data_IF_550460326401
#
_entry.id   IF_550460326401
#
_cell.length_a   1.000
_cell.length_b   1.000
_cell.length_c   1.000
_cell.angle_alpha   90.00
_cell.angle_beta   90.00
_cell.angle_gamma   90.00
#
_symmetry.space_group_name_H-M   'P 1'
#
loop_
_entity.id
_entity.type
_entity.pdbx_description
1 polymer ?
#
# COMPACT_ATOMS: atom_id res chain seq x y z
N UNK A 1 1.43 67.93 36.22
CA UNK A 1 1.35 67.04 36.83
C UNK A 1 -0.15 66.32 35.91
N UNK A 2 0.21 65.62 34.78
CA UNK A 2 0.21 63.75 35.30
C UNK A 2 -1.25 63.26 34.84
N UNK A 3 -1.85 63.21 33.53
CA UNK A 3 -2.91 62.36 32.91
C UNK A 3 -2.98 60.90 32.83
N UNK A 4 -3.50 60.49 33.77
CA UNK A 4 -3.75 58.85 34.11
C UNK A 4 -4.05 58.20 32.66
N UNK A 5 -4.10 57.81 32.31
CA UNK A 5 -3.96 57.03 30.89
C UNK A 5 -4.82 55.77 30.93
N UNK A 6 -6.35 55.93 30.99
CA UNK A 6 -7.07 54.68 30.92
C UNK A 6 -6.76 53.65 29.68
N UNK A 7 -5.93 52.33 30.74
CA UNK A 7 -5.56 51.20 30.08
C UNK A 7 -7.40 50.63 29.55
N UNK A 8 -7.71 50.35 28.08
CA UNK A 8 -8.81 49.81 28.13
C UNK A 8 -7.97 48.31 27.15
N UNK A 9 -7.90 47.35 27.82
CA UNK A 9 -7.74 45.78 27.87
C UNK A 9 -9.12 45.25 26.91
N UNK A 10 -8.29 45.07 25.60
CA UNK A 10 -9.11 44.68 24.91
C UNK A 10 -8.85 43.04 24.66
N UNK A 11 -9.86 42.23 25.59
CA UNK A 11 -9.31 40.84 25.16
C UNK A 11 -9.49 40.64 23.93
N UNK A 12 -8.94 40.12 23.40
CA UNK A 12 -8.88 39.02 21.76
C UNK A 12 -8.92 37.98 21.94
N UNK A 13 -10.29 37.53 21.93
CA UNK A 13 -10.70 36.41 22.22
C UNK A 13 -10.37 35.64 20.86
N UNK A 14 -9.18 35.15 20.78
CA UNK A 14 -9.07 33.95 19.59
C UNK A 14 -9.88 33.33 19.68
N UNK A 15 -11.02 32.79 19.06
CA UNK A 15 -11.55 31.45 18.98
C UNK A 15 -10.90 30.74 17.22
N UNK A 16 -10.13 29.96 18.13
CA UNK A 16 -9.46 28.80 17.20
C UNK A 16 -10.98 28.07 16.83
N UNK A 17 -10.87 28.48 15.57
CA UNK A 17 -11.75 27.76 14.49
C UNK A 17 -10.96 26.12 15.12
N UNK A 18 -11.88 25.07 14.73
CA UNK A 18 -10.88 23.82 14.77
C UNK A 18 -10.83 23.31 13.36
N UNK A 19 -10.14 23.32 13.16
CA UNK A 19 -9.10 22.83 11.86
C UNK A 19 -9.74 21.40 11.87
N UNK A 20 -10.97 20.93 10.77
CA UNK A 20 -11.25 19.75 10.64
C UNK A 20 -9.94 19.19 9.69
N UNK A 21 -9.52 18.42 10.39
CA UNK A 21 -9.00 16.82 9.25
C UNK A 21 -9.92 16.35 8.56
N UNK A 22 -9.96 16.52 8.03
CA UNK A 22 -11.00 15.93 7.25
C UNK A 22 -10.44 14.60 6.69
N UNK A 23 -10.89 13.53 7.62
CA UNK A 23 -10.46 12.27 7.06
C UNK A 23 -10.93 11.63 5.60
N UNK A 24 -9.57 11.04 4.92
CA UNK A 24 -9.47 11.06 3.57
C UNK A 24 -10.47 9.68 3.29
N UNK A 25 -11.19 9.88 2.23
CA UNK A 25 -11.90 8.98 1.72
C UNK A 25 -11.41 7.38 1.78
N UNK A 26 -9.84 7.11 1.31
CA UNK A 26 -9.67 6.11 1.36
C UNK A 26 -8.72 5.69 2.21
N UNK A 27 -8.77 4.57 2.91
CA UNK A 27 -8.04 3.93 4.11
C UNK A 27 -6.89 3.11 3.83
N UNK A 28 -5.55 3.48 3.74
CA UNK A 28 -4.62 2.26 3.37
C UNK A 28 -4.25 1.60 4.45
N UNK A 29 -2.93 0.93 4.36
CA UNK A 29 -2.34 0.89 5.38
C UNK A 29 -0.45 0.94 5.38
N UNK A 30 -0.11 1.24 6.56
CA UNK A 30 1.63 1.25 7.17
C UNK A 30 1.99 0.66 8.12
N UNK A 31 2.80 -0.13 8.28
CA UNK A 31 3.89 -1.13 9.30
C UNK A 31 5.31 -0.49 9.34
N UNK A 32 5.91 0.09 10.72
CA UNK A 32 7.15 -0.07 10.94
C UNK A 32 7.72 -0.30 11.97
N UNK A 33 9.13 -1.02 11.78
CA UNK A 33 9.47 -1.42 12.66
C UNK A 33 9.97 -0.52 14.09
N UNK A 34 9.71 -1.13 15.37
CA UNK A 34 9.88 -0.52 16.21
C UNK A 34 11.39 -0.02 16.33
N UNK A 35 12.19 -0.92 16.12
CA UNK A 35 13.77 -0.55 16.06
C UNK A 35 14.32 -0.06 14.73
N UNK A 36 15.53 0.62 14.68
CA UNK A 36 16.17 1.05 13.54
C UNK A 36 17.29 0.33 13.06
N UNK A 37 17.68 0.33 12.43
CA UNK A 37 19.22 -0.32 12.02
C UNK A 37 19.95 0.48 10.65
N UNK A 38 21.30 0.51 10.87
CA UNK A 38 22.30 1.25 10.67
C UNK A 38 22.79 -0.12 9.60
N UNK A 39 22.60 0.65 8.09
CA UNK A 39 22.80 -0.74 6.90
C UNK A 39 22.64 -2.00 7.23
N UNK A 40 22.86 -3.11 6.13
CA UNK A 40 22.62 -4.18 6.39
C UNK A 40 21.64 -4.86 5.05
N UNK A 41 21.22 -6.10 5.23
CA UNK A 41 20.44 -6.84 4.05
C UNK A 41 19.28 -6.54 4.31
N UNK A 42 18.82 -6.67 3.73
CA UNK A 42 17.23 -6.34 3.85
C UNK A 42 16.46 -7.15 2.76
N UNK A 43 15.84 -8.59 2.89
CA UNK A 43 15.01 -9.45 1.73
C UNK A 43 13.55 -9.83 2.20
N UNK A 44 12.75 -9.15 1.18
CA UNK A 44 11.52 -9.79 1.77
C UNK A 44 10.86 -10.08 -0.01
N UNK A 45 9.94 -10.61 0.37
CA UNK A 45 9.25 -11.89 -0.66
C UNK A 45 7.29 -10.88 -0.56
N UNK A 46 7.77 -9.95 -1.40
CA UNK A 46 6.24 -9.37 -2.02
C UNK A 46 5.20 -9.87 -3.17
N UNK A 47 3.99 -9.39 -3.14
CA UNK A 47 3.18 -9.42 -4.17
C UNK A 47 2.68 -8.22 -4.24
N UNK A 48 2.88 -7.01 -4.93
CA UNK A 48 2.24 -5.98 -5.14
C UNK A 48 0.52 -5.93 -5.48
N UNK A 49 -0.55 -4.98 -4.57
CA UNK A 49 -1.69 -4.29 -5.19
C UNK A 49 -1.55 -4.00 -7.12
N UNK A 50 -2.62 -4.68 -7.89
CA UNK A 50 -3.04 -4.15 -9.15
C UNK A 50 -3.51 -3.32 -9.25
N UNK A 51 -3.51 -2.34 -9.78
CA UNK A 51 -3.94 -1.08 -10.31
C UNK A 51 -3.63 0.61 -10.11
N UNK A 52 -4.33 0.88 -11.59
CA UNK A 52 -3.39 2.58 -11.63
C UNK A 52 -3.35 3.88 -10.28
N UNK A 53 -2.21 4.03 -9.99
CA UNK A 53 -2.73 5.34 -8.74
C UNK A 53 -2.24 4.44 -7.43
N UNK A 54 -2.20 3.50 -7.20
CA UNK A 54 -1.68 2.79 -6.20
C UNK A 54 -0.02 2.16 -6.05
N UNK A 55 0.55 2.66 -4.77
CA UNK A 55 2.09 1.88 -4.87
C UNK A 55 1.65 0.78 -3.60
N UNK A 56 2.75 -0.07 -4.05
CA UNK A 56 2.98 -1.30 -2.95
C UNK A 56 4.54 -0.79 -2.38
N UNK A 57 4.56 -0.67 -1.12
CA UNK A 57 6.39 0.03 -0.50
C UNK A 57 6.98 -1.51 -0.14
N UNK A 58 8.21 -0.96 0.41
CA UNK A 58 9.04 -1.27 1.37
C UNK A 58 10.23 -0.18 1.36
N UNK A 59 10.61 0.50 2.20
CA UNK A 59 11.21 1.54 2.04
C UNK A 59 12.22 1.84 3.94
N UNK A 60 13.17 2.06 3.77
CA UNK A 60 14.18 2.65 5.01
C UNK A 60 13.56 3.89 5.11
N UNK A 61 13.66 4.22 6.82
CA UNK A 61 12.57 5.78 6.92
C UNK A 61 14.29 5.99 8.20
N UNK A 62 14.73 7.07 7.90
CA UNK A 62 15.07 7.98 8.92
C UNK A 62 13.91 8.80 9.91
N UNK A 63 13.59 7.95 11.37
CA UNK A 63 11.95 8.78 11.67
C UNK A 63 12.47 10.31 11.97
N UNK A 64 11.13 11.13 11.75
CA UNK A 64 11.38 12.43 12.02
C UNK A 64 12.07 13.10 10.35
N UNK A 65 12.32 12.38 9.46
CA UNK A 65 12.24 13.07 8.39
C UNK A 65 11.99 13.88 7.67
N UNK A 66 10.48 14.01 8.18
CA UNK A 66 9.36 14.66 7.78
C UNK A 66 9.37 16.49 8.47
N UNK A 67 10.33 16.28 9.15
CA UNK A 67 10.25 17.39 10.37
C UNK A 67 11.45 18.16 9.97
N UNK A 68 11.47 19.92 10.02
CA UNK A 68 12.35 20.64 10.20
C UNK A 68 13.87 19.91 10.74
N UNK A 69 13.96 19.16 11.96
CA UNK A 69 15.00 18.63 12.88
C UNK A 69 15.73 17.70 12.72
N UNK A 70 15.41 16.97 11.53
CA UNK A 70 15.99 15.66 10.83
C UNK A 70 16.01 16.14 9.60
N UNK A 71 17.42 15.71 9.28
CA UNK A 71 17.97 16.04 7.81
C UNK A 71 17.38 14.74 6.67
N UNK A 72 16.75 14.60 5.92
CA UNK A 72 16.16 13.50 5.22
C UNK A 72 17.12 12.26 5.09
N UNK A 73 16.34 11.51 5.33
CA UNK A 73 17.20 9.81 4.77
C UNK A 73 16.32 8.59 4.60
N UNK A 74 16.01 8.55 3.77
CA UNK A 74 15.21 7.56 2.93
C UNK A 74 16.19 6.16 1.90
N UNK A 75 15.37 5.55 1.91
CA UNK A 75 16.14 4.11 0.21
C UNK A 75 14.49 3.17 0.64
N UNK A 76 14.31 3.65 -1.29
CA UNK A 76 12.88 2.94 -1.52
C UNK A 76 12.70 1.86 -2.36
N UNK A 77 11.25 0.99 -2.25
CA UNK A 77 11.48 0.18 -3.07
C UNK A 77 9.75 0.43 -3.45
N UNK A 78 9.42 1.09 -4.64
CA UNK A 78 8.10 1.27 -5.22
C UNK A 78 7.51 0.72 -5.69
N UNK A 79 6.58 0.14 -5.59
CA UNK A 79 5.85 -0.95 -6.70
C UNK A 79 4.81 -0.67 -7.27
N UNK A 80 4.58 -0.26 -8.99
CA UNK A 80 3.54 0.41 -9.57
C UNK A 80 2.89 0.26 -9.37
N UNK A 81 1.60 0.13 -9.30
CA UNK A 81 0.39 -0.60 -9.48
C UNK A 81 -0.55 -0.53 -10.71
N UNK A 82 0.10 0.40 -11.87
CA UNK A 82 -0.42 1.06 -13.05
C UNK A 82 0.61 0.13 -13.60
N UNK A 83 1.14 -0.67 -13.66
CA UNK A 83 2.43 -1.66 -14.75
C UNK A 83 2.54 -3.03 -13.37
N UNK A 84 2.02 -3.82 -14.13
CA UNK A 84 1.70 -5.27 -13.20
C UNK A 84 3.56 -5.66 -13.46
N UNK A 85 4.46 -4.84 -14.00
CA UNK A 85 5.95 -5.69 -14.09
C UNK A 85 7.15 -4.43 -13.38
N UNK A 86 6.53 -3.04 -12.83
CA UNK A 86 7.35 -1.98 -12.56
C UNK A 86 7.64 -1.58 -11.47
N UNK A 87 8.62 -1.49 -11.11
CA UNK A 87 8.90 -0.69 -9.63
C UNK A 87 10.30 0.76 -9.57
N UNK A 88 9.64 0.97 -8.87
CA UNK A 88 11.17 2.36 -8.72
C UNK A 88 12.20 2.45 -7.36
N UNK A 89 13.34 2.33 -7.92
CA UNK A 89 14.58 2.99 -6.66
C UNK A 89 14.51 3.90 -6.22
N UNK A 90 14.50 4.30 -5.46
CA UNK A 90 14.71 5.64 -4.93
C UNK A 90 15.47 6.02 -4.01
N UNK A 91 16.70 7.06 -3.87
CA UNK A 91 17.11 7.24 -2.35
C UNK A 91 16.85 9.17 -2.41
N UNK A 92 16.45 9.37 -1.30
CA UNK A 92 16.34 10.57 -0.96
C UNK A 92 17.48 11.37 0.51
N UNK A 93 17.76 12.41 0.38
CA UNK A 93 18.35 12.76 1.45
C UNK A 93 17.99 14.05 1.50
N UNK A 94 18.42 14.56 2.02
CA UNK A 94 18.79 16.28 2.33
C UNK A 94 20.58 15.61 3.25
N UNK A 95 20.99 17.10 2.83
CA UNK A 95 22.30 17.45 2.90
C UNK A 95 22.44 18.76 3.62
N UNK A 96 21.61 19.52 3.49
CA UNK A 96 21.25 20.44 4.40
C UNK A 96 19.64 20.58 4.41
N UNK A 97 19.10 21.42 5.39
CA UNK A 97 17.89 21.35 5.49
C UNK A 97 16.64 22.01 4.39
N UNK A 98 15.73 21.31 4.16
CA UNK A 98 14.74 21.56 3.29
C UNK A 98 15.45 21.58 1.59
N UNK A 99 15.66 20.79 1.60
CA UNK A 99 16.92 20.89 -0.01
C UNK A 99 16.78 19.32 -0.22
N UNK A 100 15.57 18.72 -0.44
CA UNK A 100 15.99 17.26 -0.78
C UNK A 100 16.28 16.97 -2.01
N UNK A 101 17.53 15.95 -2.65
CA UNK A 101 18.17 15.33 -3.82
C UNK A 101 17.49 13.70 -3.73
N UNK A 102 16.61 13.50 -4.94
CA UNK A 102 16.01 12.12 -5.13
C UNK A 102 17.31 11.74 -6.21
N UNK A 103 17.14 10.31 -6.39
CA UNK A 103 17.88 9.25 -7.77
C UNK A 103 16.48 8.62 -7.91
N UNK A 104 15.71 8.70 -8.40
CA UNK A 104 14.98 7.84 -8.70
C UNK A 104 15.62 7.39 -10.02
N UNK A 105 15.33 5.77 -10.13
CA UNK A 105 14.80 5.44 -11.43
C UNK A 105 13.91 4.18 -11.47
N UNK A 106 13.41 4.29 -12.59
CA UNK A 106 12.31 3.60 -13.09
C UNK A 106 12.58 1.71 -13.88
N UNK A 107 12.45 0.32 -13.25
CA UNK A 107 12.76 -0.77 -13.64
C UNK A 107 11.63 -1.48 -14.07
N UNK A 108 11.70 -2.62 -15.38
CA UNK A 108 10.83 -2.98 -15.47
C UNK A 108 11.35 -4.77 -15.65
N UNK A 109 10.75 -5.59 -15.12
CA UNK A 109 11.32 -6.83 -13.99
C UNK A 109 10.43 -7.69 -15.59
N UNK A 110 11.23 -9.00 -15.43
CA UNK A 110 10.35 -9.96 -16.64
C UNK A 110 9.04 -10.75 -15.76
N UNK A 111 9.34 -11.10 -14.42
CA UNK A 111 8.23 -11.16 -13.99
C UNK A 111 7.07 -10.32 -13.88
N UNK A 112 5.85 -11.10 -13.39
CA UNK A 112 5.11 -10.10 -12.77
C UNK A 112 5.16 -9.70 -11.35
N UNK A 113 4.58 -8.09 -11.05
CA UNK A 113 5.11 -7.61 -9.88
C UNK A 113 3.83 -8.20 -8.60
N UNK A 114 2.62 -8.74 -9.70
CA UNK A 114 1.13 -9.21 -9.07
C UNK A 114 1.25 -10.64 -8.69
N UNK A 115 2.71 -11.33 -8.89
CA UNK A 115 3.24 -12.50 -8.36
C UNK A 115 4.64 -12.17 -7.01
N UNK A 116 4.25 -13.55 -6.12
CA UNK A 116 5.33 -12.77 -5.34
C UNK A 116 6.72 -13.28 -5.90
N UNK A 117 7.46 -11.89 -5.29
CA UNK A 117 8.93 -11.72 -6.09
C UNK A 117 9.99 -11.74 -4.60
N UNK A 118 11.15 -12.04 -5.07
CA UNK A 118 11.92 -11.64 -3.70
C UNK A 118 12.78 -10.11 -4.44
N UNK A 119 12.61 -8.91 -2.97
CA UNK A 119 12.96 -8.45 -3.24
C UNK A 119 14.05 -8.33 -2.39
N UNK A 120 15.27 -7.00 -2.78
CA UNK A 120 16.24 -7.32 -1.40
C UNK A 120 16.90 -5.94 -1.75
N UNK A 121 17.34 -5.16 -0.67
CA UNK A 121 18.09 -4.43 -0.63
C UNK A 121 19.21 -4.22 0.09
N UNK A 122 20.22 -4.07 -0.43
CA UNK A 122 21.82 -4.19 0.22
C UNK A 122 21.87 -2.80 0.79
N UNK A 123 22.31 -2.19 1.97
CA UNK A 123 22.72 -1.04 2.35
C UNK A 123 23.61 -1.02 3.32
N UNK A 124 25.12 -0.14 2.90
CA UNK A 124 26.57 -0.24 3.27
C UNK A 124 27.12 1.43 3.09
N UNK A 125 28.16 1.78 3.56
CA UNK A 125 28.51 3.03 3.85
C UNK A 125 29.08 3.41 2.52
N UNK A 126 29.36 2.58 1.46
CA UNK A 126 29.42 2.86 0.23
C UNK A 126 28.71 2.90 -1.29
N UNK A 127 27.44 1.59 -0.54
CA UNK A 127 26.66 1.46 -1.99
C UNK A 127 25.05 0.80 -1.48
N UNK A 128 24.39 1.42 -2.21
CA UNK A 128 22.98 0.65 -2.11
C UNK A 128 23.05 -0.06 -3.46
N UNK A 129 22.06 -1.34 -3.24
CA UNK A 129 21.44 -2.30 -4.23
C UNK A 129 20.38 -2.83 -4.46
N UNK A 130 19.77 -2.72 -5.51
CA UNK A 130 18.78 -3.46 -5.63
C UNK A 130 18.72 -4.53 -6.31
N UNK A 131 17.74 -5.47 -5.56
CA UNK A 131 17.50 -6.67 -6.66
C UNK A 131 16.00 -7.05 -5.94
N UNK A 132 15.82 -7.48 -7.97
CA UNK A 132 14.92 -8.63 -7.95
C UNK A 132 14.78 -10.27 -8.37
N UNK A 133 14.45 -10.95 -7.36
CA UNK A 133 14.98 -12.41 -8.01
C UNK A 133 16.62 -12.60 -8.66
N UNK A 134 17.03 -12.32 -7.25
CA UNK A 134 18.99 -12.27 -7.97
C UNK A 134 19.16 -11.69 -8.66
N UNK A 135 18.41 -10.95 -9.74
CA UNK A 135 18.81 -9.78 -10.78
C UNK A 135 19.34 -8.81 -10.02
N UNK A 136 20.59 -7.90 -9.90
CA UNK A 136 20.71 -6.72 -9.79
C UNK A 136 20.06 -5.29 -10.54
N UNK A 137 19.45 -4.69 -9.99
CA UNK A 137 19.22 -3.69 -11.33
C UNK A 137 19.22 -2.57 -10.92
N UNK A 138 19.73 -1.86 -9.70
CA UNK A 138 20.46 -0.45 -9.58
C UNK A 138 21.69 -0.56 -8.40
N UNK A 139 22.50 0.22 -8.61
CA UNK A 139 23.64 0.64 -7.60
C UNK A 139 23.50 1.88 -7.84
N UNK A 140 23.26 2.70 -5.86
CA UNK A 140 23.56 3.98 -6.04
C UNK A 140 24.89 4.46 -5.22
N UNK A 141 25.67 5.20 -5.33
CA UNK A 141 26.83 4.87 -4.52
C UNK A 141 26.58 6.76 -3.98
N UNK A 142 26.80 7.60 -4.99
CA UNK A 142 26.25 8.98 -4.44
C UNK A 142 25.32 9.40 -3.71
N UNK A 143 24.47 9.11 -3.32
CA UNK A 143 23.55 9.59 -2.34
C UNK A 143 24.06 8.56 -0.86
N UNK A 144 23.70 7.39 -1.70
CA UNK A 144 24.66 6.09 -0.66
C UNK A 144 25.38 6.80 0.80
N UNK A 145 26.29 7.81 0.64
CA UNK A 145 27.49 8.05 1.21
C UNK A 145 26.79 9.15 2.29
N UNK A 146 25.52 9.29 1.84
CA UNK A 146 24.80 10.17 3.07
C UNK A 146 23.74 9.50 3.74
N UNK A 147 23.62 8.41 3.49
CA UNK A 147 22.39 7.58 4.17
C UNK A 147 23.82 6.96 5.31
N UNK A 148 23.68 7.80 6.02
CA UNK A 148 24.54 7.17 7.71
C UNK A 148 23.29 7.14 9.03
N UNK A 149 22.72 7.38 8.81
CA UNK A 149 21.74 7.41 10.01
C UNK A 149 21.05 6.04 10.32
N UNK A 150 20.55 5.61 11.43
CA UNK A 150 19.93 4.29 11.54
C UNK A 150 18.53 4.59 11.34
N UNK A 151 17.77 3.90 10.31
CA UNK A 151 16.53 3.57 9.64
C UNK A 151 15.36 3.04 9.97
N UNK A 152 14.30 3.03 10.32
CA UNK A 152 13.51 2.06 10.65
C UNK A 152 12.84 0.91 9.69
N UNK A 153 12.72 -0.30 9.50
CA UNK A 153 11.95 -0.19 8.29
C UNK A 153 10.19 -0.53 7.82
N UNK A 154 10.03 -0.38 7.00
CA UNK A 154 8.44 0.18 6.63
C UNK A 154 8.04 -0.52 5.30
N UNK A 155 7.22 -0.84 5.37
CA UNK A 155 5.59 -1.16 4.40
C UNK A 155 4.59 -0.37 4.54
N UNK A 156 4.22 0.04 3.02
CA UNK A 156 2.88 1.05 3.34
C UNK A 156 2.62 0.50 1.76
N UNK A 157 1.00 0.44 1.89
CA UNK A 157 -0.21 0.50 0.70
C UNK A 157 -0.60 1.71 0.61
N UNK A 158 -0.87 2.53 -0.51
CA UNK A 158 -1.53 4.01 -0.58
C UNK A 158 -1.81 4.07 -1.96
N UNK A 159 -2.68 5.34 -2.30
CA UNK A 159 -2.62 5.99 -3.68
C UNK A 159 -1.75 7.19 -3.35
N UNK A 160 -0.94 7.54 -4.50
CA UNK A 160 -0.83 8.99 -4.37
C UNK A 160 -1.31 9.75 -5.13
N UNK A 161 -1.26 11.28 -4.91
CA UNK A 161 -1.99 12.31 -5.26
C UNK A 161 -1.56 12.75 -6.89
N UNK A 162 0.11 12.02 -6.93
CA UNK A 162 0.38 12.66 -8.28
C UNK A 162 0.62 11.72 -9.77
N UNK A 163 -0.51 11.87 -10.57
CA UNK A 163 -1.45 10.81 -11.79
C UNK A 163 -0.06 11.07 -12.79
N UNK A 164 0.62 11.97 -13.25
CA UNK A 164 1.73 12.08 -13.90
C UNK A 164 3.08 10.96 -13.37
N UNK A 165 2.98 10.27 -11.87
CA UNK A 165 3.85 9.37 -12.04
C UNK A 165 3.46 7.85 -11.63
N UNK A 166 2.12 7.58 -11.35
CA UNK A 166 1.34 6.75 -10.95
C UNK A 166 0.11 6.16 -11.84
N UNK A 167 -0.18 7.05 -12.27
CA UNK A 167 -1.41 7.10 -13.10
C UNK A 167 -2.30 7.72 -13.15
N UNK A 168 -3.57 7.48 -13.26
CA UNK A 168 -4.61 8.02 -12.76
C UNK A 168 -5.13 6.85 -11.62
N UNK A 169 -5.76 7.27 -10.56
CA UNK A 169 -6.53 6.24 -9.64
C UNK A 169 -7.83 5.19 -10.01
N UNK A 170 -7.45 3.94 -10.40
CA UNK A 170 -8.54 3.29 -10.52
C UNK A 170 -9.12 3.00 -9.62
N UNK A 171 -10.23 3.05 -8.86
CA UNK A 171 -11.04 3.11 -7.98
C UNK A 171 -11.80 1.46 -7.75
N UNK A 172 -11.98 1.07 -9.01
CA UNK A 172 -12.37 -0.30 -9.15
C UNK A 172 -11.65 -1.54 -8.92
N UNK A 173 -10.16 -1.19 -8.48
CA UNK A 173 -9.88 -2.87 -7.70
C UNK A 173 -10.02 -2.61 -6.27
N UNK A 174 -10.62 -1.38 -6.00
CA UNK A 174 -10.89 -1.29 -4.30
C UNK A 174 -11.83 -2.37 -4.14
N UNK A 175 -11.40 -3.22 -2.38
CA UNK A 175 -10.22 -3.03 -1.79
C UNK A 175 -9.12 -4.10 -2.51
N UNK A 176 -7.93 -3.31 -2.65
CA UNK A 176 -6.81 -3.91 -2.82
C UNK A 176 -5.73 -4.40 -1.32
N UNK A 177 -5.13 -4.92 -2.13
CA UNK A 177 -3.84 -5.48 -0.98
C UNK A 177 -2.39 -5.87 -1.42
N UNK A 178 -1.26 -5.60 -0.92
CA UNK A 178 -0.12 -5.75 -0.84
C UNK A 178 0.15 -7.29 0.02
N UNK A 179 0.27 -7.82 -0.17
CA UNK A 179 0.81 -9.23 0.77
C UNK A 179 2.29 -9.03 1.15
N UNK A 180 3.01 -9.77 2.03
CA UNK A 180 4.56 -9.85 1.98
C UNK A 180 5.08 -11.34 2.90
N UNK A 181 5.09 -11.95 2.57
CA UNK A 181 5.17 -13.45 2.75
C UNK A 181 6.29 -13.29 4.15
N UNK A 182 7.51 -12.97 3.56
CA UNK A 182 8.36 -12.75 4.91
C UNK A 182 9.58 -11.55 4.36
N UNK A 183 9.67 -10.96 5.92
CA UNK A 183 11.12 -10.34 5.49
C UNK A 183 12.20 -11.01 6.42
N UNK A 184 13.21 -10.77 6.23
CA UNK A 184 14.37 -11.01 6.88
C UNK A 184 15.70 -10.25 7.21
N UNK A 185 16.24 -9.40 7.85
CA UNK A 185 17.21 -9.02 7.90
C UNK A 185 18.90 -9.28 8.36
N UNK A 186 19.76 -9.33 7.96
CA UNK A 186 21.10 -9.52 8.36
C UNK A 186 22.18 -8.08 8.18
N UNK A 187 22.45 -7.92 9.10
CA UNK A 187 23.78 -6.86 9.87
C UNK A 187 24.97 -6.65 9.10
N UNK A 188 25.40 -5.64 8.53
CA UNK A 188 26.75 -5.22 8.13
C UNK A 188 27.40 -5.68 8.75
N UNK A 189 28.29 -6.36 8.78
CA UNK A 189 29.26 -7.06 8.86
C UNK A 189 30.98 -7.58 8.59
N UNK A 190 31.45 -6.34 7.50
CA UNK A 190 32.45 -6.71 6.69
C UNK A 190 33.52 -7.22 6.68
N UNK A 191 33.17 -8.82 6.04
CA UNK A 191 34.20 -9.83 5.96
C UNK A 191 34.38 -10.30 7.32
N UNK A 192 33.32 -10.41 8.02
CA UNK A 192 32.76 -11.47 9.07
C UNK A 192 31.74 -12.11 9.27
N UNK A 193 30.95 -11.76 8.62
CA UNK A 193 29.30 -12.17 8.46
C UNK A 193 29.55 -14.07 7.97
N UNK A 194 28.51 -14.23 7.62
CA UNK A 194 27.77 -15.63 7.41
C UNK A 194 28.85 -16.11 6.05
N UNK A 195 29.34 -17.84 6.71
CA UNK A 195 30.33 -17.72 5.73
C UNK A 195 31.74 -16.81 5.15
N UNK A 196 32.29 -15.97 5.62
CA UNK A 196 33.14 -15.17 5.53
C UNK A 196 32.38 -13.74 4.53
N UNK A 197 30.71 -13.36 4.58
CA UNK A 197 29.96 -12.51 3.40
C UNK A 197 30.13 -11.18 4.46
N UNK A 198 29.94 -10.48 4.17
CA UNK A 198 29.90 -8.87 4.65
C UNK A 198 28.64 -9.16 5.58
N UNK A 199 27.56 -10.01 5.66
CA UNK A 199 26.02 -10.04 6.35
C UNK A 199 26.03 -10.73 7.63
N UNK A 200 25.64 -10.74 8.28
CA UNK A 200 25.51 -11.52 9.42
C UNK A 200 23.95 -11.59 9.75
N UNK A 201 23.42 -12.85 9.80
CA UNK A 201 21.93 -12.80 10.11
C UNK A 201 21.44 -12.60 11.28
N UNK A 202 20.56 -11.68 11.32
CA UNK A 202 19.67 -11.27 12.74
C UNK A 202 18.72 -12.30 12.74
N UNK A 203 17.43 -11.86 11.73
CA UNK A 203 16.46 -12.43 12.14
C UNK A 203 15.52 -12.67 11.08
N UNK A 204 14.55 -13.47 10.92
CA UNK A 204 14.03 -13.77 9.92
C UNK A 204 11.80 -13.02 10.63
N UNK A 205 11.26 -12.75 9.62
CA UNK A 205 9.70 -12.48 10.48
C UNK A 205 9.12 -13.25 9.01
N UNK A 206 8.05 -14.23 9.18
CA UNK A 206 7.35 -14.90 8.42
C UNK A 206 6.00 -14.52 8.64
N UNK A 207 5.76 -13.65 9.35
CA UNK A 207 4.44 -12.87 9.78
C UNK A 207 3.15 -14.23 9.51
N UNK A 208 3.46 -15.26 10.52
CA UNK A 208 2.82 -16.38 10.57
C UNK A 208 1.41 -15.40 11.71
N UNK A 209 2.17 -14.51 12.31
CA UNK A 209 1.39 -13.47 13.48
C UNK A 209 1.67 -12.27 13.38
N UNK A 210 1.21 -11.44 13.39
CA UNK A 210 1.44 -9.91 13.54
C UNK A 210 2.50 -9.87 15.23
N UNK A 211 3.82 -9.88 14.80
CA UNK A 211 4.59 -9.47 16.26
C UNK A 211 4.84 -7.75 16.80
N UNK A 212 3.97 -7.53 17.61
CA UNK A 212 3.62 -5.92 17.98
C UNK A 212 5.05 -5.89 18.73
N UNK A 213 6.08 -6.64 19.45
CA UNK A 213 7.37 -6.38 20.04
C UNK A 213 8.50 -5.95 18.79
N UNK A 214 8.18 -6.59 17.43
CA UNK A 214 9.17 -5.40 16.44
C UNK A 214 8.34 -5.00 15.43
N UNK A 215 6.98 -4.68 14.94
CA UNK A 215 6.23 -3.91 14.08
C UNK A 215 5.10 -3.24 15.25
N UNK A 216 4.98 -1.87 14.72
CA UNK A 216 3.51 -0.77 15.06
C UNK A 216 3.26 -0.81 13.73
N UNK A 217 2.02 -0.57 13.94
CA UNK A 217 1.36 0.57 13.02
C UNK A 217 0.71 1.42 12.95
N UNK A 218 0.91 2.34 11.27
CA UNK A 218 0.77 3.63 11.23
C UNK A 218 -1.05 4.00 11.63
N UNK A 219 -1.12 5.39 11.88
CA UNK A 219 -2.23 5.94 12.35
C UNK A 219 -2.38 7.13 11.75
N UNK A 220 -1.73 7.63 10.93
CA UNK A 220 -1.22 8.98 10.05
C UNK A 220 -1.79 8.78 8.46
N UNK A 221 -0.98 9.96 7.95
CA UNK A 221 -1.26 10.02 6.54
C UNK A 221 0.05 11.52 6.20
N UNK A 222 0.17 11.53 4.71
CA UNK A 222 1.21 12.50 4.60
C UNK A 222 0.24 13.50 3.13
N UNK A 223 0.91 14.36 3.19
CA UNK A 223 0.24 15.30 1.74
C UNK A 223 0.23 14.70 0.37
N UNK A 224 0.80 13.71 0.02
CA UNK A 224 0.99 12.97 -1.35
C UNK A 224 -0.13 12.28 -1.45
N UNK A 225 -0.32 11.36 0.02
CA UNK A 225 -0.99 10.30 0.11
C UNK A 225 -2.29 10.77 -0.19
N UNK A 226 -3.26 10.12 -0.65
CA UNK A 226 -4.77 10.23 -0.68
C UNK A 226 -5.35 9.78 0.58
N UNK A 227 -5.25 8.59 1.07
CA UNK A 227 -5.33 7.58 1.49
C UNK A 227 -4.80 8.08 3.24
N UNK A 228 -5.93 8.04 4.36
CA UNK A 228 -5.23 8.00 5.47
C UNK A 228 -5.33 6.34 5.76
N UNK A 229 -3.63 6.19 6.93
CA UNK A 229 -3.66 4.76 7.72
C UNK A 229 -4.42 4.37 8.28
N UNK A 230 -4.86 3.62 8.32
CA UNK A 230 -5.59 2.86 9.54
C UNK A 230 -5.37 1.21 10.01
N UNK A 231 -5.10 1.65 11.23
CA UNK A 231 -4.20 -0.16 12.16
C UNK A 231 -4.98 -0.99 11.20
N UNK A 232 -6.45 -0.94 11.27
CA UNK A 232 -7.19 -2.33 11.34
C UNK A 232 -6.65 -2.92 9.77
N UNK A 233 -6.20 -2.16 8.79
CA UNK A 233 -5.89 -2.34 7.48
C UNK A 233 -4.22 -3.50 7.47
N UNK A 234 -3.48 -3.04 8.78
CA UNK A 234 -2.55 -3.87 8.76
C UNK A 234 -2.84 -5.21 9.42
N UNK A 235 -2.27 -5.98 9.17
CA UNK A 235 -3.08 -7.43 9.72
C UNK A 235 -2.14 -8.96 9.01
N UNK A 236 -2.26 -10.21 9.51
CA UNK A 236 -1.65 -10.98 9.10
C UNK A 236 -2.66 -12.23 8.79
N UNK A 237 -2.90 -12.61 7.79
CA UNK A 237 -3.83 -14.18 7.67
C UNK A 237 -2.93 -14.73 6.37
N UNK A 238 -3.10 -15.47 6.58
CA UNK A 238 -2.64 -16.68 5.82
C UNK A 238 -0.78 -17.33 5.76
N UNK A 239 -0.87 -16.66 6.74
CA UNK A 239 1.13 -16.79 6.49
C UNK A 239 1.55 -15.48 5.79
N UNK A 240 0.99 -14.58 6.14
CA UNK A 240 1.20 -13.47 4.78
C UNK A 240 1.17 -12.50 5.96
N UNK A 241 1.86 -10.55 6.03
CA UNK A 241 1.41 -9.62 6.51
C UNK A 241 0.53 -9.21 4.96
N UNK A 242 -0.77 -8.28 5.94
CA UNK A 242 -1.93 -8.34 4.55
C UNK A 242 -1.92 -6.44 4.78
N UNK A 243 -1.47 -5.45 3.91
CA UNK A 243 -1.81 -4.50 3.95
C UNK A 243 -2.87 -3.91 2.96
N UNK A 244 -3.77 -3.74 3.38
CA UNK A 244 -5.06 -3.37 2.91
C UNK A 244 -5.51 -2.07 2.70
N UNK A 245 -6.19 -1.81 1.30
CA UNK A 245 -6.24 -0.08 0.54
C UNK A 245 -7.94 -0.37 0.46
N UNK A 246 -8.57 0.76 1.25
CA UNK A 246 -10.07 0.24 1.07
C UNK A 246 -10.74 1.87 0.39
N UNK A 247 -11.86 1.88 -0.27
CA UNK A 247 -12.61 3.38 0.07
C UNK A 247 -13.56 2.98 1.64
N UNK A 248 -13.98 4.21 1.78
CA UNK A 248 -14.90 4.41 2.85
C UNK A 248 -16.17 4.95 2.26
N UNK A 249 -15.83 5.45 0.98
CA UNK A 249 -17.14 6.22 0.59
C UNK A 249 -18.00 4.82 -0.26
N UNK A 250 -19.26 4.32 -0.01
CA UNK A 250 -19.92 3.71 -0.42
C UNK A 250 -20.45 4.17 -2.12
N UNK A 251 -20.31 2.83 -2.95
CA UNK A 251 -19.87 2.98 -4.46
C UNK A 251 -21.18 4.12 -4.96
N UNK A 252 -22.64 5.18 -4.44
CA UNK A 252 -22.87 5.42 -4.89
C UNK A 252 -22.23 6.71 -5.31
N UNK A 253 -21.05 7.24 -5.00
CA UNK A 253 -20.48 8.52 -5.77
C UNK A 253 -19.63 7.97 -7.00
N UNK A 254 -19.71 6.90 -7.22
CA UNK A 254 -19.25 6.18 -9.34
C UNK A 254 -19.85 6.92 -9.74
N UNK A 255 -19.96 8.49 -9.89
CA UNK A 255 -20.33 9.16 -10.89
C UNK A 255 -19.73 9.11 -12.35
N UNK A 256 -19.88 7.56 -13.36
CA UNK A 256 -19.69 8.06 -14.82
C UNK A 256 -19.95 6.77 -15.32
N UNK A 257 -20.14 5.94 -15.24
CA UNK A 257 -20.78 4.30 -15.47
C UNK A 257 -22.06 4.53 -16.04
N UNK A 258 -21.73 4.10 -17.46
CA UNK A 258 -22.09 3.99 -18.35
C UNK A 258 -23.88 3.01 -18.22
N UNK A 259 -24.82 3.10 -18.68
CA UNK A 259 -25.27 2.23 -17.97
C UNK A 259 -25.99 0.81 -18.74
N UNK A 260 -25.28 0.88 -19.71
CA UNK A 260 -24.72 -0.82 -20.49
C UNK A 260 -24.10 -1.33 -19.75
N UNK A 261 -22.75 -1.15 -18.90
CA UNK A 261 -21.55 -1.61 -18.36
C UNK A 261 -22.02 -1.83 -16.70
N UNK A 262 -21.88 -3.66 -17.02
CA UNK A 262 -21.80 -4.30 -15.28
C UNK A 262 -20.01 -4.10 -15.28
N UNK A 263 -19.83 -3.92 -13.87
CA UNK A 263 -19.02 -3.93 -13.15
C UNK A 263 -19.03 -4.68 -11.83
N UNK A 264 -17.72 -5.46 -11.52
CA UNK A 264 -18.19 -6.07 -10.26
C UNK A 264 -16.84 -5.46 -9.29
N UNK A 265 -16.89 -5.25 -8.10
CA UNK A 265 -15.82 -4.52 -7.18
C UNK A 265 -16.21 -5.09 -6.04
N UNK A 266 -15.21 -5.07 -4.61
CA UNK A 266 -14.00 -5.48 -4.94
C UNK A 266 -14.25 -6.64 -6.07
N UNK A 267 -12.71 -6.81 -6.93
CA UNK A 267 -12.23 -7.69 -7.67
C UNK A 267 -10.69 -7.76 -7.37
N UNK A 268 -9.84 -8.38 -7.14
CA UNK A 268 -10.37 -9.70 -6.12
C UNK A 268 -11.18 -8.98 -5.11
N UNK A 269 -12.21 -10.04 -3.95
CA UNK A 269 -13.05 -10.23 -2.67
C UNK A 269 -12.44 -10.86 -1.93
N UNK A 270 -12.48 -10.26 -0.61
CA UNK A 270 -12.95 -11.25 0.51
C UNK A 270 -14.15 -11.50 1.02
N UNK A 271 -14.70 -10.77 1.31
CA UNK A 271 -16.56 -11.24 1.87
C UNK A 271 -17.61 -10.76 0.84
N UNK A 272 -16.94 -9.68 -0.02
CA UNK A 272 -18.92 -9.20 -0.14
C UNK A 272 -17.70 -8.89 -1.95
N UNK A 273 -18.85 -8.78 -3.13
CA UNK A 273 -18.71 -7.54 -3.84
C UNK A 273 -20.11 -6.97 -4.48
N UNK A 274 -19.93 -5.57 -5.16
CA UNK A 274 -21.45 -5.01 -6.00
C UNK A 274 -21.11 -5.16 -7.00
N UNK A 275 -22.38 -5.02 -7.80
CA UNK A 275 -22.54 -5.03 -9.21
C UNK A 275 -22.94 -3.79 -9.41
N UNK A 276 -22.19 -2.87 -10.13
CA UNK A 276 -22.18 -1.48 -10.51
C UNK A 276 -23.06 -1.94 -11.86
N UNK A 277 -24.41 -1.73 -11.06
CA UNK A 277 -25.40 -1.39 -12.76
C UNK A 277 -26.55 -0.46 -12.37
N UNK A 278 -27.30 0.36 -13.29
CA UNK A 278 -28.63 1.19 -12.57
C UNK A 278 -29.98 0.55 -13.17
N UNK A 279 -30.11 -1.34 -13.20
CA UNK A 279 -31.13 -1.82 -13.60
C UNK A 279 -31.07 -2.85 -13.00
N UNK A 280 -32.13 -3.65 -12.15
CA UNK A 280 -32.20 -4.80 -10.91
C UNK A 280 -31.97 -5.77 -12.38
N UNK A 281 -31.13 -6.82 -11.48
CA UNK A 281 -30.43 -8.03 -11.90
C UNK A 281 -30.72 -9.26 -11.36
N UNK A 282 -30.85 -10.49 -12.06
CA UNK A 282 -30.56 -11.36 -11.68
C UNK A 282 -28.90 -11.56 -11.68
N UNK A 283 -28.91 -12.67 -10.81
CA UNK A 283 -27.36 -13.31 -10.43
C UNK A 283 -27.17 -14.68 -9.72
N UNK A 284 -25.96 -15.77 -10.46
CA UNK A 284 -25.75 -16.34 -9.92
C UNK A 284 -23.94 -17.02 -9.85
N UNK A 285 -23.60 -17.77 -9.11
CA UNK A 285 -22.22 -17.72 -8.93
C UNK A 285 -21.71 -19.12 -8.71
N UNK A 286 -20.26 -19.65 -9.48
CA UNK A 286 -20.12 -20.72 -9.43
C UNK A 286 -18.61 -21.28 -9.26
N UNK A 287 -18.55 -21.79 -8.62
CA UNK A 287 -16.84 -22.21 -8.77
C UNK A 287 -16.05 -22.67 -10.34
N UNK A 288 -14.68 -22.39 -10.10
CA UNK A 288 -14.27 -22.57 -11.04
C UNK A 288 -14.40 -24.09 -11.92
N UNK A 289 -14.83 -25.05 -11.34
CA UNK A 289 -15.40 -26.41 -12.25
C UNK A 289 -16.89 -26.72 -12.20
N UNK A 290 -17.48 -25.36 -12.35
CA UNK A 290 -18.84 -25.39 -12.59
C UNK A 290 -19.92 -25.44 -11.39
N UNK A 291 -19.81 -25.88 -9.91
CA UNK A 291 -20.64 -25.96 -9.03
C UNK A 291 -21.22 -24.92 -8.53
N UNK A 292 -22.67 -24.97 -8.91
CA UNK A 292 -23.11 -23.58 -7.74
C UNK A 292 -23.06 -23.28 -6.47
N UNK A 293 -22.20 -22.14 -6.27
CA UNK A 293 -22.10 -21.61 -4.67
C UNK A 293 -23.30 -20.91 -4.29
N UNK A 294 -23.58 -19.74 -5.45
CA UNK A 294 -24.69 -18.73 -5.05
C UNK A 294 -25.96 -19.22 -5.98
N UNK A 295 -26.91 -19.63 -5.40
CA UNK A 295 -28.28 -19.62 -6.22
C UNK A 295 -28.75 -18.15 -6.77
N UNK A 296 -29.21 -18.32 -7.97
CA UNK A 296 -30.21 -17.37 -8.21
C UNK A 296 -30.90 -16.60 -7.31
N UNK A 297 -30.41 -15.35 -7.37
CA UNK A 297 -30.73 -14.19 -6.51
C UNK A 297 -31.14 -13.07 -7.79
N UNK A 298 -32.14 -12.00 -7.00
CA UNK A 298 -32.88 -10.96 -8.14
C UNK A 298 -31.77 -9.94 -6.76
N UNK A 299 -31.67 -8.62 -7.19
CA UNK A 299 -31.02 -7.53 -6.44
C UNK A 299 -31.58 -6.03 -7.14
N UNK A 300 -32.71 -5.74 -6.80
CA UNK A 300 -33.41 -4.82 -7.08
C UNK A 300 -32.56 -3.48 -6.95
N UNK A 301 -31.47 -2.82 -6.45
CA UNK A 301 -30.49 -2.15 -6.52
C UNK A 301 -29.19 -2.62 -6.05
N UNK A 302 -28.70 -3.19 -7.50
CA UNK A 302 -27.08 -4.00 -7.32
C UNK A 302 -26.35 -2.94 -6.96
N UNK A 303 -26.04 -1.47 -7.52
CA UNK A 303 -25.18 -0.74 -7.21
C UNK A 303 -25.02 -0.47 -5.74
N UNK A 304 -25.63 -0.49 -4.72
CA UNK A 304 -25.60 -0.50 -3.44
C UNK A 304 -26.19 -1.76 -2.32
N UNK A 305 -25.93 -2.55 -2.65
CA UNK A 305 -26.33 -3.70 -2.16
C UNK A 305 -24.95 -5.05 -2.29
N UNK A 306 -24.44 -4.84 -1.57
CA UNK A 306 -23.56 -6.09 -1.35
C UNK A 306 -23.98 -7.48 -1.46
N UNK A 307 -23.23 -8.60 -2.44
CA UNK A 307 -23.43 -9.64 -2.54
C UNK A 307 -22.66 -10.20 -1.80
N UNK A 308 -22.97 -11.11 -0.60
CA UNK A 308 -21.66 -11.79 0.29
C UNK A 308 -21.26 -13.09 -0.44
N UNK A 309 -19.97 -13.38 -0.49
CA UNK A 309 -19.74 -14.66 -0.63
C UNK A 309 -19.66 -15.44 0.56
N UNK A 310 -20.18 -17.29 0.35
CA UNK A 310 -20.42 -18.04 1.46
C UNK A 310 -19.19 -18.20 2.15
N UNK A 311 -19.21 -17.80 3.35
CA UNK A 311 -18.39 -17.86 4.27
C UNK A 311 -17.26 -19.06 4.18
N UNK A 312 -17.90 -20.08 3.98
CA UNK A 312 -17.41 -21.40 3.72
C UNK A 312 -16.81 -21.91 2.36
N UNK A 313 -16.70 -21.14 1.56
CA UNK A 313 -15.85 -21.11 -0.08
C UNK A 313 -14.65 -20.73 0.10
N UNK A 314 -13.72 -21.92 -0.23
CA UNK A 314 -12.07 -21.79 -0.54
C UNK A 314 -11.71 -20.39 -1.33
N UNK A 315 -10.68 -19.50 -0.94
CA UNK A 315 -10.29 -18.70 -1.99
C UNK A 315 -10.11 -19.52 -3.45
N UNK A 316 -9.53 -18.65 -4.25
CA UNK A 316 -10.02 -18.61 -5.76
C UNK A 316 -10.75 -17.99 -6.62
N UNK A 317 -10.56 -18.88 -8.15
CA UNK A 317 -11.44 -18.23 -8.81
C UNK A 317 -13.01 -18.85 -9.06
N UNK A 318 -13.65 -17.66 -9.54
CA UNK A 318 -15.11 -18.09 -9.14
C UNK A 318 -15.92 -16.96 -10.51
N UNK A 319 -17.16 -17.49 -11.15
CA UNK A 319 -18.08 -16.90 -12.09
C UNK A 319 -19.30 -16.33 -11.81
N UNK A 320 -19.03 -15.00 -11.73
CA UNK A 320 -20.31 -14.78 -11.62
C UNK A 320 -21.28 -14.62 -13.22
N UNK A 321 -22.62 -15.20 -12.66
CA UNK A 321 -23.41 -14.83 -13.98
C UNK A 321 -24.28 -14.22 -14.07
N UNK A 322 -24.20 -12.99 -14.92
CA UNK A 322 -25.50 -11.56 -14.21
C UNK A 322 -26.37 -11.55 -15.65
N UNK A 323 -27.95 -12.11 -15.03
CA UNK A 323 -28.69 -12.28 -15.56
C UNK A 323 -29.55 -10.25 -16.06
N UNK A 324 -29.94 -9.92 -17.04
CA UNK A 324 -30.44 -8.81 -17.24
C UNK A 324 -31.45 -8.48 -17.69
N UNK A 325 -32.81 -7.88 -17.47
CA UNK A 325 -34.08 -7.96 -18.36
C UNK A 325 -33.84 -7.59 -19.45
N UNK A 326 -33.87 -8.67 -20.46
CA UNK A 326 -34.87 -8.24 -22.11
C UNK A 326 -32.68 -8.34 -22.91
N UNK A 327 -31.85 -8.64 -21.75
CA UNK A 327 -30.46 -9.28 -22.22
C UNK A 327 -29.90 -10.60 -22.19
N UNK A 328 -28.71 -10.97 -23.41
CA UNK A 328 -28.46 -12.27 -22.75
C UNK A 328 -27.60 -12.36 -21.19
N UNK A 329 -27.09 -12.86 -20.35
CA UNK A 329 -26.48 -13.33 -19.55
C UNK A 329 -24.73 -12.96 -20.06
N UNK A 330 -24.43 -12.38 -18.93
CA UNK A 330 -22.60 -11.85 -19.45
C UNK A 330 -21.91 -12.41 -18.03
N UNK A 331 -21.18 -13.23 -18.18
CA UNK A 331 -20.13 -14.02 -17.07
C UNK A 331 -18.75 -12.99 -16.71
N UNK A 332 -18.53 -13.03 -15.83
CA UNK A 332 -17.22 -12.25 -15.04
C UNK A 332 -16.74 -13.25 -14.10
N UNK A 333 -15.26 -13.09 -13.96
CA UNK A 333 -14.60 -13.53 -13.15
C UNK A 333 -14.44 -12.83 -11.49
N UNK A 334 -14.63 -13.60 -11.04
CA UNK A 334 -14.62 -13.30 -9.17
C UNK A 334 -12.56 -13.77 -8.62
N UNK A 335 -11.96 -13.55 -8.42
CA UNK A 335 -11.29 -13.56 -7.49
C UNK A 335 -11.24 -13.72 -5.58
N UNK A 336 -11.53 -14.53 -5.12
CA UNK A 336 -12.02 -14.64 -3.82
C UNK A 336 -10.65 -14.88 -2.71
N UNK A 337 -9.99 -14.10 -2.28
CA UNK A 337 -8.95 -14.00 -1.19
C UNK A 337 -9.05 -14.93 -0.19
#
# INVERSE_FOLDING_TARGET
>A
MKLEKIIVIVIACFIALPMSLLAKNYKGAEIYSNQSYLYGRFEMRIQSAPGSGQLSTFFLYRNNSETATTLWQEIDIEIFGKNNNQFQSNVIIEKVEGTKIMSEKKHTTPTSTQEFNIYVLEWTPDSINWYVNDSLYNTEKTNAAYCNAAMSIRFNHWVANNTAWVGVFDKTVLPSYQLVDYISYSSYTPGTGDNGSDYSFEWKDDFDSFNSSRWSKANWTFGENLCDFLPENAYTEQGNLVLKLHSIILPTDIESISTNSIHIFPNPCTDFIYIQCNEAIEYEIYSSIGKCVVQRQTIENPKNTPIYLPTHISAGTYYIRVYRLQQASKEFTIIKR
#
